data_IF_959416745306
#
_entry.id   IF_959416745306
#
_cell.length_a   1.000
_cell.length_b   1.000
_cell.length_c   1.000
_cell.angle_alpha   90.00
_cell.angle_beta   90.00
_cell.angle_gamma   90.00
#
_symmetry.space_group_name_H-M   'P 1'
#
loop_
_entity.id
_entity.type
_entity.pdbx_description
1 polymer ?
#
# COMPACT_ATOMS: atom_id res chain seq x y z
N UNK A 1 -12.66 -32.95 -33.30
CA UNK A 1 -12.07 -33.50 -32.14
C UNK A 1 -10.77 -32.99 -31.95
N UNK A 2 -9.83 -32.40 -32.14
CA UNK A 2 -8.62 -31.80 -31.87
C UNK A 2 -8.73 -30.70 -31.69
N UNK A 3 -9.60 -29.35 -32.67
CA UNK A 3 -10.03 -28.00 -32.35
C UNK A 3 -10.35 -27.93 -30.65
N UNK A 4 -11.31 -28.89 -30.70
CA UNK A 4 -12.34 -28.65 -29.06
C UNK A 4 -11.31 -28.78 -27.88
N UNK A 5 -10.18 -29.90 -28.22
CA UNK A 5 -8.93 -30.18 -27.38
C UNK A 5 -8.23 -29.28 -27.17
N UNK A 6 -7.77 -28.46 -28.13
CA UNK A 6 -7.31 -27.37 -28.12
C UNK A 6 -7.67 -26.00 -27.50
N UNK A 7 -8.75 -25.73 -27.90
CA UNK A 7 -9.86 -24.70 -27.30
C UNK A 7 -9.69 -25.26 -25.58
N UNK A 8 -10.22 -26.33 -25.16
CA UNK A 8 -10.36 -26.71 -24.02
C UNK A 8 -9.07 -26.72 -23.23
N UNK A 9 -7.94 -27.14 -23.66
CA UNK A 9 -6.30 -26.61 -23.43
C UNK A 9 -5.94 -25.27 -23.32
N UNK A 10 -6.65 -24.24 -24.16
CA UNK A 10 -6.41 -23.31 -24.46
C UNK A 10 -6.65 -22.55 -22.99
N UNK A 11 -8.43 -22.94 -22.20
CA UNK A 11 -8.85 -22.31 -21.03
C UNK A 11 -7.93 -22.72 -19.93
N UNK A 12 -6.96 -23.17 -19.78
CA UNK A 12 -6.25 -23.35 -18.52
C UNK A 12 -4.95 -23.27 -18.40
N UNK A 13 -4.62 -23.08 -20.03
CA UNK A 13 -2.52 -22.70 -20.38
C UNK A 13 -2.81 -21.06 -20.40
N UNK A 14 -3.65 -20.57 -20.87
CA UNK A 14 -3.63 -18.86 -21.53
C UNK A 14 -3.87 -17.99 -19.84
N UNK A 15 -4.47 -18.46 -19.01
CA UNK A 15 -4.14 -17.51 -17.42
C UNK A 15 -3.13 -18.06 -16.96
N UNK A 16 -2.66 -19.36 -16.66
CA UNK A 16 -1.27 -19.31 -15.73
C UNK A 16 -0.69 -18.89 -16.83
N UNK A 17 -0.45 -18.83 -17.71
CA UNK A 17 0.52 -18.05 -19.10
C UNK A 17 0.74 -16.26 -18.48
N UNK A 18 -0.31 -15.78 -18.32
CA UNK A 18 -0.59 -14.64 -17.83
C UNK A 18 0.30 -13.72 -16.38
N UNK A 19 -0.81 -14.99 -15.39
CA UNK A 19 -0.43 -14.58 -14.07
C UNK A 19 1.34 -15.12 -13.96
N UNK A 20 1.70 -15.68 -14.53
CA UNK A 20 3.36 -16.01 -14.32
C UNK A 20 4.35 -14.29 -15.16
N UNK A 21 3.59 -13.98 -16.06
CA UNK A 21 4.02 -12.87 -16.76
C UNK A 21 3.76 -11.57 -15.59
N UNK A 22 2.89 -11.77 -15.26
CA UNK A 22 2.05 -10.63 -14.01
C UNK A 22 3.12 -10.58 -12.68
N UNK A 23 3.34 -11.82 -12.32
CA UNK A 23 4.11 -12.15 -11.10
C UNK A 23 5.69 -12.06 -11.50
N UNK A 24 5.85 -12.35 -12.17
CA UNK A 24 7.21 -11.95 -12.71
C UNK A 24 7.64 -10.47 -12.80
N UNK A 25 7.07 -9.60 -13.09
CA UNK A 25 6.66 -8.18 -13.67
C UNK A 25 6.65 -7.53 -11.92
N UNK A 26 5.79 -8.07 -11.05
CA UNK A 26 5.34 -7.80 -9.96
C UNK A 26 6.16 -7.95 -9.21
N UNK A 27 7.53 -8.85 -8.78
CA UNK A 27 8.68 -9.71 -8.54
C UNK A 27 9.74 -8.57 -8.83
N UNK A 28 9.67 -8.24 -9.96
CA UNK A 28 11.16 -7.22 -10.33
C UNK A 28 10.71 -5.79 -9.94
N UNK A 29 9.66 -5.22 -10.15
CA UNK A 29 9.15 -3.79 -9.46
C UNK A 29 8.88 -3.32 -8.09
N UNK A 30 8.11 -4.29 -7.51
CA UNK A 30 7.49 -4.35 -6.22
C UNK A 30 8.88 -5.05 -5.24
N UNK A 31 9.07 -6.24 -5.20
CA UNK A 31 9.91 -7.55 -4.80
C UNK A 31 9.28 -7.61 -3.36
N UNK A 32 7.99 -8.00 -3.14
CA UNK A 32 7.13 -8.68 -2.55
C UNK A 32 7.71 -9.99 -1.56
N UNK A 33 7.80 -10.12 -0.75
CA UNK A 33 8.41 -11.46 0.24
C UNK A 33 7.50 -12.59 -0.34
N UNK A 34 6.36 -12.76 -0.80
CA UNK A 34 5.54 -13.16 -1.30
C UNK A 34 4.01 -12.78 -2.08
N UNK A 35 3.71 -13.42 -3.43
CA UNK A 35 2.32 -13.38 -4.05
C UNK A 35 1.77 -13.98 -4.35
N UNK A 36 0.24 -14.02 -4.38
CA UNK A 36 -0.56 -14.33 -5.44
C UNK A 36 -1.06 -13.83 -6.62
N UNK A 37 -1.09 -13.76 -7.81
CA UNK A 37 -2.17 -13.48 -8.85
C UNK A 37 -2.71 -14.50 -9.37
N UNK A 38 -4.06 -13.86 -9.32
CA UNK A 38 -5.29 -14.89 -10.31
C UNK A 38 -5.83 -14.04 -11.28
N UNK A 39 -5.53 -14.64 -12.60
CA UNK A 39 -6.31 -13.37 -13.97
C UNK A 39 -7.48 -14.95 -14.39
N UNK A 40 -8.36 -14.40 -14.17
CA UNK A 40 -9.81 -14.92 -14.65
C UNK A 40 -10.02 -14.33 -16.40
N UNK A 41 -10.70 -14.87 -17.21
CA UNK A 41 -11.30 -14.75 -18.19
C UNK A 41 -11.96 -15.87 -19.10
N UNK A 42 -13.87 -15.03 -19.38
CA UNK A 42 -14.40 -16.30 -19.82
C UNK A 42 -15.05 -15.86 -21.01
N UNK A 43 -14.64 -16.40 -22.46
CA UNK A 43 -13.95 -17.48 -22.43
C UNK A 43 -11.94 -17.29 -22.29
N UNK A 44 -11.10 -17.88 -22.15
CA UNK A 44 -9.81 -17.74 -21.93
C UNK A 44 -9.23 -17.05 -22.54
N UNK A 45 -9.52 -17.19 -24.34
CA UNK A 45 -8.63 -16.79 -25.71
C UNK A 45 -9.49 -14.98 -25.33
N UNK A 46 -9.84 -14.19 -24.83
CA UNK A 46 -9.90 -12.79 -24.38
C UNK A 46 -8.63 -12.18 -24.28
N UNK A 47 -7.72 -12.85 -22.79
CA UNK A 47 -6.69 -12.59 -22.61
C UNK A 47 -5.72 -12.59 -23.88
N UNK A 48 -5.67 -13.22 -24.37
CA UNK A 48 -4.48 -13.21 -26.05
C UNK A 48 -4.92 -11.16 -26.86
N UNK A 49 -6.17 -11.11 -26.58
CA UNK A 49 -6.32 -9.61 -27.10
C UNK A 49 -6.32 -8.70 -25.95
N UNK A 50 -5.93 -9.05 -25.30
CA UNK A 50 -5.76 -8.26 -23.67
C UNK A 50 -7.00 -7.55 -23.34
N UNK A 51 -7.87 -8.92 -23.01
CA UNK A 51 -9.29 -8.27 -22.25
C UNK A 51 -9.21 -9.68 -20.74
N UNK A 52 -9.26 -8.88 -19.78
CA UNK A 52 -9.58 -9.66 -19.02
C UNK A 52 -10.62 -9.67 -18.15
N UNK A 53 -11.63 -10.62 -17.89
CA UNK A 53 -12.92 -10.45 -17.00
C UNK A 53 -12.58 -9.67 -15.41
N UNK A 54 -11.46 -10.30 -14.77
CA UNK A 54 -11.29 -10.33 -13.54
C UNK A 54 -9.22 -10.62 -13.10
N UNK A 55 -8.91 -9.68 -12.29
CA UNK A 55 -7.29 -9.98 -11.53
C UNK A 55 -8.13 -9.65 -10.26
N UNK A 56 -6.98 -10.37 -9.35
CA UNK A 56 -6.69 -10.19 -8.14
C UNK A 56 -5.60 -10.75 -7.32
N UNK A 57 -5.02 -10.50 -6.48
CA UNK A 57 -3.74 -11.01 -6.00
C UNK A 57 -3.68 -9.99 -4.80
N UNK A 58 -2.67 -11.02 -4.10
CA UNK A 58 -1.89 -10.64 -2.62
C UNK A 58 -0.70 -10.14 -2.83
N UNK A 59 0.00 -9.26 -2.30
CA UNK A 59 2.04 -8.97 -2.10
C UNK A 59 1.94 -8.89 -0.51
N UNK A 60 2.93 -9.42 -0.32
CA UNK A 60 3.28 -9.56 1.17
C UNK A 60 4.68 -9.04 1.85
N UNK A 61 4.73 -8.02 2.29
CA UNK A 61 5.76 -7.03 2.60
C UNK A 61 6.13 -6.47 1.66
N UNK A 62 5.79 -5.27 1.29
CA UNK A 62 6.06 -4.50 -0.02
C UNK A 62 6.36 -3.21 0.38
N UNK A 63 7.81 -2.78 0.13
CA UNK A 63 8.25 -1.07 0.62
C UNK A 63 7.98 -0.69 -0.54
N UNK A 64 7.27 0.18 -0.14
CA UNK A 64 6.48 1.57 -1.23
C UNK A 64 7.34 3.05 -0.69
N UNK A 65 8.65 3.41 -1.08
CA UNK A 65 9.32 4.64 -0.54
C UNK A 65 9.67 4.08 0.74
N UNK A 66 9.81 4.81 1.89
CA UNK A 66 10.11 4.34 3.36
C UNK A 66 9.21 3.62 4.08
N UNK A 67 7.90 3.37 3.58
CA UNK A 67 6.69 2.56 4.24
C UNK A 67 6.97 1.30 3.53
N UNK A 68 6.64 0.51 4.66
CA UNK A 68 6.55 -0.93 4.70
C UNK A 68 5.02 -1.84 4.72
N UNK A 69 4.60 -2.03 3.16
CA UNK A 69 3.14 -2.15 3.86
C UNK A 69 3.19 -3.98 3.66
N UNK A 70 2.47 -4.74 5.04
CA UNK A 70 2.52 -5.66 5.14
C UNK A 70 1.50 -6.98 4.51
N UNK A 71 1.21 -5.98 3.93
CA UNK A 71 0.16 -6.86 2.50
C UNK A 71 -0.62 -5.66 1.75
N UNK A 72 -0.83 -5.69 0.68
CA UNK A 72 -1.34 -4.92 -0.32
C UNK A 72 -2.22 -6.62 -1.75
N UNK A 73 -3.85 -6.28 -1.23
CA UNK A 73 -4.66 -6.67 -1.62
C UNK A 73 -5.15 -6.04 -3.10
N UNK A 74 -4.99 -6.51 -4.30
CA UNK A 74 -5.72 -5.94 -5.66
C UNK A 74 -6.94 -6.51 -6.12
N UNK A 75 -8.20 -5.47 -6.60
CA UNK A 75 -8.86 -6.43 -7.35
C UNK A 75 -8.92 -5.50 -8.53
N UNK A 76 -9.74 -6.07 -9.87
CA UNK A 76 -9.77 -5.20 -10.52
C UNK A 76 -10.44 -6.14 -11.61
N UNK A 77 -11.74 -5.48 -12.25
CA UNK A 77 -12.64 -6.11 -13.15
C UNK A 77 -12.53 -5.22 -14.63
N UNK A 78 -13.21 -6.02 -15.33
CA UNK A 78 -13.28 -5.48 -16.86
C UNK A 78 -12.02 -4.99 -17.34
N UNK A 79 -10.49 -5.40 -17.30
CA UNK A 79 -9.15 -5.24 -17.40
C UNK A 79 -9.39 -5.12 -19.10
N UNK A 80 -8.86 -3.90 -19.81
CA UNK A 80 -8.54 -3.82 -21.34
C UNK A 80 -7.08 -3.51 -21.37
N UNK A 81 -6.11 -4.06 -21.70
CA UNK A 81 -4.94 -3.85 -21.76
C UNK A 81 -4.58 -3.72 -23.75
N UNK A 82 -3.22 -2.95 -23.90
CA UNK A 82 -3.10 -3.16 -25.31
C UNK A 82 -2.30 -4.27 -25.64
N UNK A 83 -2.52 -5.19 -26.14
CA UNK A 83 -2.05 -6.21 -26.97
C UNK A 83 -0.86 -6.07 -27.56
N UNK A 84 -0.44 -5.68 -28.42
CA UNK A 84 0.76 -4.97 -29.10
C UNK A 84 1.68 -4.35 -28.18
N UNK A 85 1.58 -3.68 -27.24
CA UNK A 85 2.78 -3.21 -26.25
C UNK A 85 3.09 -4.44 -25.37
N UNK A 86 2.17 -5.13 -25.00
CA UNK A 86 2.50 -6.29 -24.30
C UNK A 86 2.85 -7.36 -24.86
N UNK A 87 2.95 -7.95 -25.77
CA UNK A 87 3.76 -8.68 -26.91
C UNK A 87 5.16 -8.31 -27.03
N UNK A 88 5.36 -7.19 -27.50
CA UNK A 88 6.23 -6.73 -28.59
C UNK A 88 7.43 -6.22 -27.09
N UNK A 89 6.86 -5.73 -26.17
CA UNK A 89 7.84 -5.08 -24.97
C UNK A 89 7.33 -5.39 -23.24
N UNK A 90 6.82 -6.23 -23.07
CA UNK A 90 5.73 -7.04 -22.05
C UNK A 90 5.44 -5.25 -21.11
N UNK A 91 5.08 -4.36 -21.74
CA UNK A 91 4.53 -3.22 -21.13
C UNK A 91 3.02 -3.48 -21.17
N UNK A 92 2.34 -3.00 -19.62
CA UNK A 92 1.15 -3.11 -19.16
C UNK A 92 0.41 -2.09 -19.24
N UNK A 93 0.04 -1.70 -20.77
CA UNK A 93 -0.57 -0.34 -21.09
C UNK A 93 -1.93 -0.41 -20.64
N UNK A 94 -2.66 -0.15 -20.01
CA UNK A 94 -4.21 -0.18 -19.57
C UNK A 94 -4.82 1.14 -19.93
N UNK A 95 -6.25 0.30 -20.89
CA UNK A 95 -6.88 1.07 -22.01
C UNK A 95 -8.23 0.91 -21.34
N UNK A 96 -8.41 0.54 -20.49
CA UNK A 96 -9.83 0.33 -19.71
C UNK A 96 -9.78 -0.58 -18.55
N UNK A 97 -10.40 0.37 -17.32
CA UNK A 97 -10.35 -0.94 -16.50
C UNK A 97 -11.87 -0.17 -15.48
N UNK A 98 -12.81 -1.28 -15.55
CA UNK A 98 -13.96 -1.40 -14.51
C UNK A 98 -13.49 -0.90 -12.81
N UNK A 99 -14.61 -1.11 -11.98
CA UNK A 99 -14.60 -1.33 -10.55
C UNK A 99 -13.37 -2.10 -10.14
N UNK A 100 -12.00 -1.45 -9.61
CA UNK A 100 -10.83 -1.77 -9.13
C UNK A 100 -10.53 -0.93 -7.84
N UNK A 101 -9.76 -1.85 -7.05
CA UNK A 101 -9.19 -1.07 -5.77
C UNK A 101 -7.85 -1.94 -5.35
N UNK A 102 -7.12 -1.06 -4.55
CA UNK A 102 -6.09 -1.94 -3.48
C UNK A 102 -6.35 -1.62 -2.02
N UNK A 103 -6.34 -2.29 -1.30
CA UNK A 103 -6.36 -2.44 0.03
C UNK A 103 -4.46 -2.39 0.51
N UNK A 104 -3.78 -1.77 0.97
CA UNK A 104 -2.97 -1.79 1.81
C UNK A 104 -2.71 -1.76 3.40
N UNK A 105 -2.77 -2.45 3.98
CA UNK A 105 -2.23 -3.04 5.52
C UNK A 105 -0.71 -2.50 6.21
N UNK A 106 -0.98 -1.73 6.87
CA UNK A 106 0.47 -1.02 7.58
C UNK A 106 0.62 -1.12 9.00
N UNK A 107 1.18 -2.79 9.72
CA UNK A 107 1.36 -2.92 10.93
C UNK A 107 1.95 -1.70 12.11
N UNK A 108 1.69 -1.84 13.28
CA UNK A 108 2.40 -1.22 14.12
C UNK A 108 3.69 -1.38 14.13
N UNK A 109 4.82 -2.03 13.99
CA UNK A 109 5.49 -2.80 13.19
C UNK A 109 6.33 -1.73 12.14
N UNK A 110 5.43 -1.72 11.36
CA UNK A 110 5.60 -0.88 10.19
C UNK A 110 5.95 0.53 10.46
N UNK A 111 4.88 0.89 11.13
CA UNK A 111 5.00 2.67 11.45
C UNK A 111 6.04 2.71 12.31
N UNK A 112 6.37 1.65 13.14
CA UNK A 112 6.92 1.84 14.30
C UNK A 112 8.74 2.52 13.50
N UNK A 113 9.03 1.26 12.81
CA UNK A 113 9.88 1.23 11.58
C UNK A 113 10.21 2.63 11.18
N UNK A 114 9.64 3.06 9.83
CA UNK A 114 9.41 3.68 9.74
C UNK A 114 8.97 5.25 10.30
N UNK A 115 8.98 5.36 11.64
CA UNK A 115 9.09 6.88 12.37
C UNK A 115 10.57 6.62 12.99
N UNK A 116 11.65 5.64 13.30
CA UNK A 116 12.88 5.80 14.02
C UNK A 116 13.80 5.99 12.81
N UNK A 117 13.48 5.73 11.59
CA UNK A 117 14.38 6.01 10.29
C UNK A 117 13.80 7.70 9.93
N UNK A 118 13.23 7.74 10.30
CA UNK A 118 12.46 9.14 10.05
C UNK A 118 12.45 10.61 10.41
N UNK A 119 12.44 10.14 12.07
CA UNK A 119 12.94 11.24 13.28
C UNK A 119 14.36 11.18 14.04
N UNK A 120 14.65 12.59 13.76
CA UNK A 120 16.16 12.66 14.55
C UNK A 120 15.79 12.67 15.61
N UNK A 121 16.71 12.25 16.34
CA UNK A 121 16.50 11.68 17.93
C UNK A 121 15.92 10.63 18.43
N UNK A 122 15.06 10.00 17.99
CA UNK A 122 14.42 9.21 17.87
C UNK A 122 14.89 7.51 18.36
N UNK A 123 14.74 7.11 19.67
CA UNK A 123 15.35 5.84 20.26
C UNK A 123 14.43 5.13 20.86
N UNK A 124 14.03 3.98 20.72
CA UNK A 124 13.24 2.81 20.88
C UNK A 124 11.83 3.53 20.80
N UNK A 125 11.20 3.68 19.57
CA UNK A 125 9.81 4.05 19.87
C UNK A 125 9.01 2.78 19.76
N UNK A 126 8.09 3.07 20.36
CA UNK A 126 6.65 1.86 20.85
C UNK A 126 5.61 2.87 20.29
N UNK A 127 4.93 1.79 19.39
CA UNK A 127 4.19 2.21 18.37
C UNK A 127 2.63 1.79 19.03
N UNK A 128 1.25 2.03 19.65
CA UNK A 128 -0.03 1.33 19.66
C UNK A 128 -1.00 2.01 19.04
N UNK A 129 -1.80 0.98 18.05
CA UNK A 129 -2.94 1.68 17.00
C UNK A 129 -4.06 1.04 18.15
N UNK A 130 -4.86 1.83 18.40
CA UNK A 130 -5.80 1.59 18.83
C UNK A 130 -6.75 1.85 17.76
N UNK A 131 -8.56 1.95 17.90
CA UNK A 131 -9.30 2.14 16.78
C UNK A 131 -9.88 3.36 16.46
N UNK A 132 -9.30 4.47 17.03
CA UNK A 132 -9.43 5.76 16.55
C UNK A 132 -8.48 6.96 16.91
N UNK A 133 -6.85 6.42 17.59
CA UNK A 133 -5.76 7.06 17.83
C UNK A 133 -4.62 6.62 17.88
N UNK A 134 -3.44 7.09 17.55
CA UNK A 134 -2.23 6.11 17.66
C UNK A 134 -1.76 6.61 18.43
N UNK A 135 -0.43 6.20 19.41
CA UNK A 135 0.03 6.56 20.19
C UNK A 135 1.25 6.44 20.16
N UNK A 136 2.43 7.36 19.77
CA UNK A 136 3.91 6.92 19.80
C UNK A 136 4.58 7.49 20.80
N UNK A 137 5.56 6.57 21.78
CA UNK A 137 6.24 6.72 22.41
C UNK A 137 7.71 6.12 22.45
N UNK A 138 8.36 7.21 22.79
CA UNK A 138 9.84 7.15 22.55
C UNK A 138 11.02 7.91 23.56
N UNK A 139 12.07 7.70 23.45
CA UNK A 139 13.18 7.87 23.91
C UNK A 139 13.88 9.20 23.06
N UNK A 140 14.09 10.33 23.69
CA UNK A 140 14.53 11.91 23.15
C UNK A 140 15.59 12.01 23.95
N UNK A 141 16.74 12.66 23.47
CA UNK A 141 17.38 13.22 24.20
C UNK A 141 17.06 14.81 24.09
N UNK A 142 17.39 14.87 25.39
CA UNK A 142 16.59 16.40 25.91
C UNK A 142 18.00 17.28 26.34
N UNK A 143 18.78 18.28 25.47
CA UNK A 143 19.41 18.97 26.23
C UNK A 143 21.16 17.99 26.06
N UNK A 144 21.13 17.51 25.01
CA UNK A 144 22.62 16.73 24.89
C UNK A 144 23.37 15.52 26.01
N UNK A 145 22.32 15.71 26.94
CA UNK A 145 22.70 14.42 27.56
C UNK A 145 21.89 13.90 28.27
N UNK A 146 20.10 14.61 29.02
CA UNK A 146 19.35 14.20 29.54
C UNK A 146 18.33 13.71 28.54
N UNK A 147 17.94 12.37 28.98
CA UNK A 147 17.26 11.30 28.07
C UNK A 147 16.06 11.32 28.74
N UNK A 148 14.69 11.76 28.02
CA UNK A 148 13.42 12.00 28.46
C UNK A 148 12.49 11.02 27.64
N UNK A 149 11.15 10.71 28.12
CA UNK A 149 10.57 9.85 27.38
C UNK A 149 9.75 10.98 26.91
N UNK A 150 9.32 11.07 25.29
CA UNK A 150 8.33 11.76 24.63
C UNK A 150 6.74 10.92 24.05
N UNK A 151 5.97 11.39 24.14
CA UNK A 151 5.03 10.75 24.06
C UNK A 151 3.71 11.54 22.88
N UNK A 152 3.75 11.13 21.99
CA UNK A 152 2.48 11.87 20.71
C UNK A 152 1.60 11.26 20.40
N UNK A 153 0.45 11.75 20.76
CA UNK A 153 -1.00 11.24 20.49
C UNK A 153 -1.63 11.90 19.49
N UNK A 154 -2.39 11.38 18.47
CA UNK A 154 -2.84 11.76 17.07
C UNK A 154 -3.96 10.89 16.48
N UNK A 155 -4.45 11.07 15.34
CA UNK A 155 -5.22 10.20 14.39
C UNK A 155 -4.37 10.32 13.14
N UNK A 156 -4.81 9.90 12.11
CA UNK A 156 -4.47 9.58 10.49
C UNK A 156 -5.37 10.40 10.46
N UNK A 157 -4.65 11.17 9.57
CA UNK A 157 -5.48 12.05 7.96
C UNK A 157 -5.33 11.60 6.76
N UNK A 158 -5.95 11.69 5.66
CA UNK A 158 -5.60 11.81 4.21
C UNK A 158 -6.18 13.37 3.86
N UNK A 159 -5.18 13.77 3.39
CA UNK A 159 -5.12 14.67 2.65
C UNK A 159 -4.49 15.37 1.31
N UNK A 160 -5.24 15.78 0.31
CA UNK A 160 -4.59 15.48 -0.74
C UNK A 160 -3.68 14.43 -1.71
N UNK A 161 -3.93 13.17 -1.12
CA UNK A 161 -3.46 12.11 -1.45
C UNK A 161 -2.35 11.35 -0.84
N UNK A 162 -2.47 12.78 0.27
CA UNK A 162 -1.11 12.35 1.39
C UNK A 162 -1.47 11.66 2.56
N UNK A 163 -1.26 10.36 3.32
CA UNK A 163 -1.61 10.07 4.49
C UNK A 163 -0.58 10.88 5.78
N UNK A 164 -1.18 11.31 6.43
CA UNK A 164 0.24 11.72 7.48
C UNK A 164 -0.97 11.19 8.79
N UNK A 165 -0.24 11.69 10.00
CA UNK A 165 -0.65 11.53 10.96
C UNK A 165 -0.98 13.03 11.88
N UNK A 166 -1.47 13.08 12.33
CA UNK A 166 -2.13 14.27 12.67
C UNK A 166 -2.07 14.48 14.30
N UNK A 167 -0.88 15.17 14.99
CA UNK A 167 -0.87 15.30 16.47
C UNK A 167 -2.18 15.77 17.25
N UNK A 168 -2.27 15.20 18.36
CA UNK A 168 -3.69 16.09 19.16
C UNK A 168 -2.76 16.54 20.38
N UNK A 169 -1.68 15.60 21.41
CA UNK A 169 -0.92 15.86 22.31
C UNK A 169 0.55 15.31 21.83
N UNK A 170 0.67 16.31 22.70
CA UNK A 170 2.57 15.92 23.29
C UNK A 170 3.15 16.29 24.48
N UNK A 171 3.62 15.34 24.86
CA UNK A 171 4.06 14.88 26.50
C UNK A 171 5.33 14.89 26.41
N UNK A 172 6.36 15.06 27.40
CA UNK A 172 7.41 15.07 27.78
C UNK A 172 7.91 14.28 29.62
N UNK A 173 8.63 13.62 29.28
CA UNK A 173 8.39 12.07 30.85
C UNK A 173 6.80 12.26 31.75
N UNK A 174 5.81 12.67 30.90
CA UNK A 174 4.51 12.35 31.64
C UNK A 174 3.84 13.62 31.76
N UNK A 175 4.58 14.87 31.30
CA UNK A 175 3.71 16.41 31.65
C UNK A 175 3.77 16.94 30.30
N UNK A 176 2.32 17.71 30.36
CA UNK A 176 2.28 17.78 29.14
C UNK A 176 2.94 19.39 28.99
N UNK A 177 3.27 20.00 27.48
CA UNK A 177 4.59 20.94 27.93
C UNK A 177 3.76 21.90 27.69
N UNK A 178 3.50 22.88 28.80
CA UNK A 178 2.64 24.23 28.44
C UNK A 178 2.87 25.31 27.35
N UNK A 179 1.91 25.31 26.84
CA UNK A 179 2.10 26.55 25.35
C UNK A 179 2.12 25.50 24.14
N UNK A 180 2.35 24.18 24.20
CA UNK A 180 2.10 23.82 22.68
C UNK A 180 0.62 23.16 22.27
N UNK A 181 0.10 24.07 21.76
CA UNK A 181 -0.92 23.91 21.12
C UNK A 181 -1.21 22.61 20.35
N UNK A 182 -2.18 21.90 20.15
CA UNK A 182 -2.28 21.37 18.79
C UNK A 182 -1.87 21.82 17.79
N UNK A 183 -2.43 23.13 17.48
CA UNK A 183 -1.84 23.73 16.09
C UNK A 183 -0.93 24.02 15.78
N UNK A 184 0.08 24.04 16.84
CA UNK A 184 1.38 24.34 16.51
C UNK A 184 2.12 22.89 16.13
N UNK A 185 1.48 22.03 16.51
CA UNK A 185 1.69 20.31 15.88
C UNK A 185 1.31 20.32 14.66
N UNK A 186 2.55 20.48 13.41
CA UNK A 186 2.13 20.09 11.90
C UNK A 186 1.83 18.38 11.86
N UNK A 187 0.87 17.91 11.31
CA UNK A 187 0.86 16.86 10.49
C UNK A 187 2.06 16.39 10.11
N UNK A 188 2.39 15.18 10.17
CA UNK A 188 4.00 14.28 9.89
C UNK A 188 3.30 13.67 8.51
N UNK A 189 3.85 13.81 7.58
CA UNK A 189 3.38 12.96 6.26
C UNK A 189 4.26 11.53 6.45
N UNK A 190 3.22 10.66 6.26
CA UNK A 190 3.70 9.07 6.42
C UNK A 190 4.19 8.51 5.19
N UNK A 191 3.12 8.88 3.98
CA UNK A 191 2.97 8.92 2.76
C UNK A 191 2.31 9.49 1.90
N UNK A 192 3.40 9.67 0.72
CA UNK A 192 2.33 10.38 -0.53
C UNK A 192 1.96 9.55 -1.93
N UNK A 193 0.79 9.39 -1.68
CA UNK A 193 -0.22 8.18 -2.88
C UNK A 193 0.31 9.16 -4.43
N UNK A 194 1.11 10.20 -4.58
CA UNK A 194 0.92 10.58 -6.05
C UNK A 194 2.77 9.89 -6.31
N UNK A 195 2.90 9.48 -5.36
CA UNK A 195 4.59 8.55 -5.79
C UNK A 195 4.07 6.99 -5.98
N UNK A 196 2.84 6.51 -6.18
CA UNK A 196 2.52 5.31 -5.97
C UNK A 196 3.22 5.18 -7.22
N UNK A 197 3.36 3.69 -7.67
CA UNK A 197 3.76 3.17 -9.08
C UNK A 197 2.89 3.53 -9.65
N UNK A 198 1.81 3.19 -9.83
CA UNK A 198 1.14 3.50 -10.20
C UNK A 198 0.28 4.55 -10.12
N UNK A 199 -0.60 5.71 -11.44
CA UNK A 199 -1.41 6.80 -10.92
C UNK A 199 -3.00 5.90 -9.93
N UNK A 200 -3.11 6.95 -8.77
CA UNK A 200 -3.96 6.18 -7.75
C UNK A 200 -4.36 7.33 -6.57
N UNK A 201 -5.72 7.34 -6.48
CA UNK A 201 -6.55 8.17 -5.37
C UNK A 201 -6.91 7.09 -4.28
N UNK A 202 -5.59 7.87 -2.84
CA UNK A 202 -6.29 7.31 -2.01
C UNK A 202 -7.75 7.45 -1.50
N UNK A 203 -8.67 6.78 -1.16
CA UNK A 203 -9.78 7.22 -0.68
C UNK A 203 -10.84 6.99 0.53
N UNK A 204 -9.84 6.30 1.42
CA UNK A 204 -9.93 6.12 2.72
C UNK A 204 -9.28 5.79 3.47
N UNK A 205 -8.63 5.40 4.75
CA UNK A 205 -7.99 5.20 5.42
C UNK A 205 -8.92 4.48 7.34
N UNK A 206 -8.76 3.75 7.58
CA UNK A 206 -9.72 3.16 8.84
C UNK A 206 -8.28 2.73 9.79
N UNK A 207 -8.70 2.85 11.13
CA UNK A 207 -7.62 1.81 11.87
C UNK A 207 -8.35 0.98 13.17
N UNK A 208 -7.75 0.21 12.68
CA UNK A 208 -8.29 -1.14 13.48
C UNK A 208 -7.47 -2.21 14.00
N UNK A 209 -7.96 -2.63 15.32
CA UNK A 209 -6.93 -3.82 16.07
C UNK A 209 -5.58 -3.54 15.65
N UNK A 210 -4.66 -2.81 15.77
CA UNK A 210 -3.26 -2.45 15.91
C UNK A 210 -2.88 -2.48 14.49
N UNK A 211 -4.00 -2.61 13.14
CA UNK A 211 -3.95 -2.52 12.01
C UNK A 211 -4.65 -0.84 11.52
N UNK A 212 -3.44 -0.56 10.17
CA UNK A 212 -4.13 0.54 9.38
C UNK A 212 -4.38 0.35 8.05
N UNK A 213 -5.82 -0.14 7.65
CA UNK A 213 -5.93 -0.07 6.26
C UNK A 213 -6.16 1.38 5.64
N UNK A 214 -5.52 0.75 4.46
CA UNK A 214 -5.81 2.09 3.07
C UNK A 214 -6.62 1.29 2.00
N UNK A 215 -7.24 2.13 1.81
CA UNK A 215 -8.43 2.00 0.13
C UNK A 215 -7.56 2.70 -0.77
N UNK A 216 -7.31 2.52 -1.82
CA UNK A 216 -6.95 2.89 -2.68
C UNK A 216 -7.42 2.32 -4.25
N UNK A 217 -8.01 3.84 -5.04
CA UNK A 217 -7.99 3.49 -6.65
C UNK A 217 -7.55 3.85 -7.58
N UNK A 218 -7.15 2.48 -8.46
CA UNK A 218 -6.23 3.62 -9.74
C UNK A 218 -7.00 4.17 -10.75
N UNK A 219 -6.66 5.46 -11.37
CA UNK A 219 -7.00 6.25 -11.91
C UNK A 219 -6.03 5.99 -13.09
N UNK A 220 -7.37 5.89 -13.88
CA UNK A 220 -6.67 5.85 -15.93
C UNK A 220 -6.57 7.28 -16.10
N UNK A 221 -5.19 7.45 -16.70
CA UNK A 221 -5.09 9.02 -17.43
C UNK A 221 -5.53 8.72 -19.02
#
# INVERSE_FOLDING_TARGET
MLIIVCVVGAQFVVPKYMESIVEDELNQSLKPSSQTVVIESTPAFKLVYGQADHAAGTLENVQLGKLNFSSLHYEANNIVINPISFIASHEVEVLSLGPSYVEGIVLEDDLKKFLIQNTEGLQDANVVINNDRIALTGTVNIMGSLKGTASLEGALQLKDNVLSFAPSRFTVSGLTIAGITSQQLQPIAIYDFNNFPVPVKAESVNVENGEIHIKIKPVLN
#
